data_IF_186705994517
#
_entry.id   IF_186705994517
#
_cell.length_a   1.000
_cell.length_b   1.000
_cell.length_c   1.000
_cell.angle_alpha   90.00
_cell.angle_beta   90.00
_cell.angle_gamma   90.00
#
_symmetry.space_group_name_H-M   'P 1'
#
loop_
_entity.id
_entity.type
_entity.pdbx_description
1 polymer ?
#
# COMPACT_ATOMS: atom_id res chain seq x y z
N UNK A 1 13.15 10.05 -10.23
CA UNK A 1 12.01 10.30 -10.72
C UNK A 1 11.86 10.68 -12.18
N UNK A 2 10.54 10.03 -12.94
CA UNK A 2 10.76 9.93 -14.25
C UNK A 2 9.00 10.16 -14.65
N UNK A 3 8.71 10.85 -15.44
CA UNK A 3 7.32 11.19 -15.66
C UNK A 3 7.43 10.94 -17.52
N UNK A 4 5.62 11.40 -17.86
CA UNK A 4 5.30 10.94 -19.01
C UNK A 4 4.08 11.93 -19.14
N UNK A 5 3.60 13.50 -19.14
CA UNK A 5 3.20 14.46 -19.19
C UNK A 5 2.92 14.93 -20.42
N UNK A 6 2.08 15.15 -20.78
CA UNK A 6 1.26 16.01 -21.93
C UNK A 6 0.49 17.58 -21.60
N UNK A 7 0.92 18.19 -22.39
CA UNK A 7 0.11 20.00 -21.80
C UNK A 7 -0.88 20.41 -23.27
N UNK A 8 -2.01 20.10 -22.73
CA UNK A 8 -2.76 20.93 -23.75
C UNK A 8 -3.22 22.27 -23.22
N UNK A 9 -3.26 23.68 -24.19
CA UNK A 9 -3.84 24.75 -23.57
C UNK A 9 -5.09 24.92 -24.34
N UNK A 10 -6.13 25.38 -23.18
CA UNK A 10 -7.86 25.26 -23.49
C UNK A 10 -8.16 26.34 -23.05
N UNK A 11 -8.25 26.96 -23.82
CA UNK A 11 -8.85 28.79 -23.77
C UNK A 11 -7.29 29.32 -22.93
N UNK A 12 -7.39 29.64 -22.03
CA UNK A 12 -6.35 30.72 -20.60
C UNK A 12 -6.22 29.85 -20.02
N UNK A 13 -6.18 28.23 -20.01
CA UNK A 13 -5.80 27.03 -19.00
C UNK A 13 -5.01 26.36 -20.01
N UNK A 14 -3.95 26.15 -18.95
CA UNK A 14 -2.80 25.02 -19.34
C UNK A 14 -3.35 23.49 -18.74
N UNK A 15 -3.92 22.87 -19.39
CA UNK A 15 -4.29 21.02 -18.80
C UNK A 15 -3.31 20.20 -19.02
N UNK A 16 -2.78 20.03 -17.51
CA UNK A 16 -1.49 18.95 -17.92
C UNK A 16 -1.80 17.59 -17.18
N UNK A 17 -1.43 16.17 -18.18
CA UNK A 17 -1.87 15.14 -17.97
C UNK A 17 -1.05 14.05 -18.27
N UNK A 18 -0.86 13.48 -17.76
CA UNK A 18 -0.14 11.97 -17.90
C UNK A 18 0.22 10.89 -17.02
N UNK A 19 1.73 10.18 -16.71
CA UNK A 19 2.25 9.49 -15.71
C UNK A 19 3.10 9.88 -15.11
N UNK A 20 3.27 9.88 -14.12
CA UNK A 20 4.47 10.08 -13.02
C UNK A 20 4.81 8.89 -12.25
N UNK A 21 5.89 8.49 -12.27
CA UNK A 21 6.84 7.79 -11.54
C UNK A 21 7.86 8.03 -10.78
N UNK A 22 7.77 7.52 -9.76
CA UNK A 22 9.06 7.73 -8.59
C UNK A 22 9.62 6.71 -7.98
N UNK A 23 10.85 6.32 -7.46
CA UNK A 23 11.21 5.39 -6.94
C UNK A 23 12.14 5.52 -5.38
N UNK A 24 11.31 5.19 -4.79
CA UNK A 24 11.34 5.63 -3.23
C UNK A 24 12.34 4.24 -2.17
N UNK A 25 13.17 4.36 -1.29
CA UNK A 25 13.46 4.10 -0.18
C UNK A 25 12.43 3.59 0.87
N UNK A 26 11.77 2.83 1.32
CA UNK A 26 11.12 2.59 2.75
C UNK A 26 11.39 1.55 3.58
N UNK A 27 11.05 1.97 4.71
CA UNK A 27 11.11 0.56 5.77
C UNK A 27 9.90 -0.25 5.45
N UNK A 28 10.16 -1.67 5.55
CA UNK A 28 9.36 -2.96 5.34
C UNK A 28 8.99 -2.49 6.83
N UNK A 29 6.96 -2.44 7.18
CA UNK A 29 6.37 -2.41 7.88
C UNK A 29 6.27 -4.08 9.18
N UNK A 30 6.49 -4.63 7.85
CA UNK A 30 6.96 -6.29 8.84
C UNK A 30 8.35 -6.66 9.19
N UNK A 31 9.40 -6.37 8.77
CA UNK A 31 10.67 -6.46 9.08
C UNK A 31 11.49 -6.03 8.94
N UNK A 32 11.30 -4.55 9.18
CA UNK A 32 11.72 -3.04 8.85
C UNK A 32 13.31 -3.19 8.85
N UNK A 33 13.93 -3.61 7.75
CA UNK A 33 14.66 -3.66 6.21
C UNK A 33 14.44 -2.53 5.49
N UNK A 34 15.29 -1.90 4.92
CA UNK A 34 15.21 -0.93 4.08
C UNK A 34 14.89 -1.30 2.77
N UNK A 35 13.94 -1.08 1.97
CA UNK A 35 13.31 -1.76 0.46
C UNK A 35 13.61 -0.56 -0.73
N UNK A 36 13.99 -0.85 -1.88
CA UNK A 36 13.01 0.27 -2.79
C UNK A 36 11.74 -0.46 -3.71
N UNK A 37 10.63 0.56 -3.37
CA UNK A 37 9.64 0.62 -4.33
C UNK A 37 9.40 1.82 -5.16
N UNK A 38 8.69 0.93 -6.59
CA UNK A 38 8.00 2.20 -7.14
C UNK A 38 6.47 2.79 -6.87
N UNK A 39 6.49 3.68 -6.71
CA UNK A 39 5.21 4.39 -7.04
C UNK A 39 4.93 4.96 -7.89
N UNK A 40 3.55 4.51 -8.04
CA UNK A 40 3.10 5.25 -9.94
C UNK A 40 2.09 5.65 -9.69
N UNK A 41 2.07 6.75 -10.25
CA UNK A 41 0.83 7.89 -10.25
C UNK A 41 -0.22 7.72 -12.35
N UNK A 42 -0.63 6.66 -12.57
CA UNK A 42 -0.96 6.50 -14.17
C UNK A 42 -1.55 7.91 -14.70
N UNK A 43 -2.44 8.06 -13.70
CA UNK A 43 -3.61 9.54 -14.69
C UNK A 43 -3.31 10.66 -13.91
N UNK A 44 -2.34 11.12 -13.57
CA UNK A 44 -1.62 12.29 -12.90
C UNK A 44 -2.44 13.61 -13.83
N UNK A 45 -3.33 14.20 -13.68
CA UNK A 45 -4.15 15.30 -13.78
C UNK A 45 -3.93 16.49 -13.38
N UNK A 46 -3.27 17.59 -13.72
CA UNK A 46 -3.42 19.05 -13.47
C UNK A 46 -3.94 20.23 -14.19
N UNK A 47 -4.53 21.23 -13.60
CA UNK A 47 -4.68 22.12 -14.19
C UNK A 47 -4.14 24.24 -14.21
N UNK A 48 -3.95 24.83 -15.24
CA UNK A 48 -3.09 26.08 -14.56
C UNK A 48 -4.03 27.05 -15.32
N UNK A 49 -4.55 27.82 -15.03
CA UNK A 49 -4.87 29.21 -15.45
C UNK A 49 -3.33 30.11 -15.36
N UNK A 50 -3.50 30.49 -17.49
CA UNK A 50 -2.10 31.31 -17.54
C UNK A 50 -2.45 32.40 -17.89
N UNK A 51 -1.74 33.41 -17.91
CA UNK A 51 -1.87 34.95 -18.82
C UNK A 51 -0.39 35.04 -19.67
N UNK A 52 -0.85 36.34 -19.91
CA UNK A 52 0.80 36.59 -20.37
C UNK A 52 2.04 37.22 -19.75
N UNK A 53 1.51 37.30 -18.76
CA UNK A 53 2.85 37.14 -17.68
C UNK A 53 3.64 35.83 -17.49
N UNK A 54 2.80 34.58 -17.97
CA UNK A 54 3.24 33.45 -17.20
C UNK A 54 4.45 32.94 -17.73
N UNK A 55 5.02 32.66 -17.61
CA UNK A 55 6.81 32.21 -17.71
C UNK A 55 7.03 30.67 -17.55
N UNK A 56 6.47 30.31 -16.30
CA UNK A 56 6.22 28.70 -16.11
C UNK A 56 5.16 28.21 -15.31
N UNK A 57 4.89 26.85 -15.08
CA UNK A 57 3.91 26.72 -14.27
C UNK A 57 5.20 25.48 -13.13
N UNK A 58 4.99 25.29 -11.94
CA UNK A 58 5.80 24.74 -11.55
C UNK A 58 4.95 23.52 -10.93
N UNK A 59 4.79 21.92 -11.57
CA UNK A 59 4.44 20.88 -10.73
C UNK A 59 4.69 20.48 -9.77
N UNK A 60 5.69 20.72 -8.94
CA UNK A 60 6.57 20.05 -7.78
C UNK A 60 5.56 19.93 -7.12
N UNK A 61 4.85 20.74 -6.51
CA UNK A 61 3.75 20.30 -4.95
C UNK A 61 2.99 19.29 -5.74
N UNK A 62 2.01 19.26 -6.56
CA UNK A 62 0.93 18.20 -7.47
C UNK A 62 1.36 17.05 -6.91
N UNK A 63 2.83 17.34 -7.99
CA UNK A 63 3.25 15.88 -8.48
C UNK A 63 3.79 15.03 -6.62
N UNK A 64 4.54 16.14 -5.81
CA UNK A 64 4.83 15.21 -4.78
C UNK A 64 3.47 15.25 -3.67
N UNK A 65 2.35 15.87 -4.07
CA UNK A 65 1.24 15.63 -3.38
C UNK A 65 0.40 14.30 -3.90
N UNK A 66 0.11 14.00 -5.18
CA UNK A 66 0.01 12.81 -5.73
C UNK A 66 0.89 11.52 -5.48
N UNK A 67 2.33 11.58 -5.41
CA UNK A 67 3.40 10.27 -5.09
C UNK A 67 3.34 10.27 -4.03
N UNK A 68 2.81 10.92 -2.70
CA UNK A 68 2.27 10.75 -1.33
C UNK A 68 1.31 10.00 -1.15
N UNK A 69 0.15 10.39 -1.69
CA UNK A 69 -0.97 9.65 -2.01
C UNK A 69 -1.01 8.57 -2.80
N UNK A 70 -0.33 8.02 -3.35
CA UNK A 70 0.19 6.68 -4.64
C UNK A 70 0.90 5.66 -3.39
N UNK A 71 1.44 6.68 -2.62
CA UNK A 71 2.14 5.86 -1.44
C UNK A 71 1.60 4.92 -0.93
N UNK A 72 1.96 3.34 -0.65
CA UNK A 72 1.20 2.30 0.06
C UNK A 72 1.52 3.01 1.72
N UNK A 73 0.32 2.57 2.49
CA UNK A 73 0.30 2.82 3.73
C UNK A 73 0.92 2.10 4.79
N UNK A 74 1.04 0.56 4.50
CA UNK A 74 1.96 -0.41 4.87
C UNK A 74 2.85 -0.86 4.10
N UNK A 75 4.01 -0.31 3.67
CA UNK A 75 5.15 -1.04 2.45
C UNK A 75 5.75 -2.34 3.10
N UNK A 76 5.67 -3.25 1.87
CA UNK A 76 6.24 -3.83 2.79
C UNK A 76 7.13 -4.56 1.50
N UNK A 77 8.66 -5.37 1.92
CA UNK A 77 9.54 -5.18 0.68
C UNK A 77 9.06 -6.63 -0.12
N UNK A 78 8.35 -7.43 0.00
CA UNK A 78 7.78 -8.74 -0.76
C UNK A 78 6.56 -9.19 0.43
N UNK A 79 5.34 -9.50 -0.86
CA UNK A 79 4.42 -10.40 -0.02
C UNK A 79 4.34 -11.47 0.75
N UNK A 80 6.03 -12.16 0.61
CA UNK A 80 6.08 -13.37 1.10
C UNK A 80 6.92 -12.75 2.53
N UNK A 81 6.55 -11.89 2.79
CA UNK A 81 8.07 -10.91 4.19
C UNK A 81 7.24 -11.78 5.20
N UNK A 82 7.36 -12.55 6.00
CA UNK A 82 7.44 -13.35 7.39
C UNK A 82 7.92 -12.31 8.66
N UNK A 83 8.27 -10.93 8.43
CA UNK A 83 8.24 -10.15 9.06
C UNK A 83 9.32 -10.30 10.43
N UNK A 84 9.44 -10.02 10.91
CA UNK A 84 9.55 -9.65 12.91
C UNK A 84 9.27 -10.95 13.53
N UNK A 85 9.44 -11.71 14.72
CA UNK A 85 9.18 -12.44 16.17
C UNK A 85 8.96 -11.60 17.07
N UNK A 86 7.69 -11.80 17.17
CA UNK A 86 6.84 -11.22 18.01
C UNK A 86 7.08 -10.73 19.51
N UNK A 87 8.08 -12.04 19.81
CA UNK A 87 8.92 -12.29 20.59
C UNK A 87 9.77 -11.60 21.08
N UNK A 88 11.09 -12.02 20.41
CA UNK A 88 12.55 -12.01 20.75
C UNK A 88 12.53 -10.78 19.33
N UNK A 89 12.35 -10.47 18.13
CA UNK A 89 12.33 -9.36 17.38
C UNK A 89 13.24 -9.76 16.33
N UNK A 90 13.71 -11.38 16.24
CA UNK A 90 14.63 -11.59 15.25
C UNK A 90 13.88 -11.66 14.03
N UNK A 91 14.41 -11.02 12.69
CA UNK A 91 14.06 -11.53 11.35
C UNK A 91 14.02 -12.66 10.56
N UNK A 92 13.16 -13.32 10.73
CA UNK A 92 11.90 -14.55 10.33
C UNK A 92 12.33 -14.72 8.80
N UNK A 93 12.42 -13.59 8.09
CA UNK A 93 13.19 -13.46 6.72
C UNK A 93 14.76 -14.37 6.24
N UNK A 94 15.22 -14.08 7.72
CA UNK A 94 16.84 -15.09 7.49
C UNK A 94 17.38 -15.58 8.30
N UNK A 95 16.70 -16.03 9.77
CA UNK A 95 16.82 -16.97 10.73
C UNK A 95 15.53 -17.33 11.30
N UNK A 96 14.75 -18.36 11.98
CA UNK A 96 13.88 -18.71 12.19
C UNK A 96 14.24 -18.63 13.72
N UNK A 97 13.24 -18.17 15.22
CA UNK A 97 13.54 -17.87 16.27
C UNK A 97 13.16 -19.33 16.88
N UNK A 98 13.09 -19.40 17.89
CA UNK A 98 12.71 -20.13 18.83
C UNK A 98 11.93 -19.90 20.32
N UNK A 99 11.38 -19.13 20.07
CA UNK A 99 10.47 -18.59 21.25
C UNK A 99 9.26 -19.61 20.99
N UNK A 100 8.37 -20.20 21.88
CA UNK A 100 7.42 -21.17 21.68
C UNK A 100 6.36 -19.78 21.37
N UNK A 101 5.57 -20.94 20.67
CA UNK A 101 4.05 -19.89 20.58
C UNK A 101 2.92 -20.35 22.22
N UNK A 102 3.29 -19.31 22.74
CA UNK A 102 2.75 -19.06 23.75
C UNK A 102 1.34 -19.78 23.93
N UNK A 103 0.56 -20.62 24.48
CA UNK A 103 -0.17 -21.54 24.21
C UNK A 103 -1.73 -20.67 24.70
N UNK A 104 -3.12 -20.67 23.62
CA UNK A 104 -4.15 -19.14 23.41
C UNK A 104 -4.57 -18.67 24.86
N UNK A 105 -4.18 -16.79 24.56
CA UNK A 105 -4.40 -16.80 25.56
C UNK A 105 -5.60 -16.59 26.28
N UNK A 106 -6.11 -17.02 27.25
CA UNK A 106 -6.76 -17.58 28.25
C UNK A 106 -7.69 -16.28 28.35
N UNK A 107 -7.44 -15.07 28.19
CA UNK A 107 -8.28 -13.76 28.50
C UNK A 107 -8.94 -13.46 26.97
N UNK A 108 -8.82 -14.38 25.99
CA UNK A 108 -9.46 -14.72 25.12
C UNK A 108 -10.69 -15.79 24.53
N UNK A 109 -10.17 -16.76 25.56
CA UNK A 109 -11.13 -17.67 25.79
C UNK A 109 -12.34 -17.73 25.35
N UNK A 110 -13.00 -16.93 25.80
CA UNK A 110 -14.54 -16.43 24.86
C UNK A 110 -14.80 -16.99 23.83
N UNK A 111 -13.86 -16.20 22.93
CA UNK A 111 -13.69 -16.31 21.26
C UNK A 111 -14.05 -17.53 20.94
N UNK A 112 -13.17 -18.65 21.79
CA UNK A 112 -13.28 -19.89 21.17
C UNK A 112 -14.94 -20.26 21.15
N UNK A 113 -15.84 -20.07 21.81
CA UNK A 113 -17.05 -20.12 21.66
C UNK A 113 -18.20 -19.65 19.99
N UNK A 114 -17.35 -18.35 20.09
CA UNK A 114 -18.28 -17.77 18.27
C UNK A 114 -17.50 -18.53 16.95
N UNK A 115 -16.36 -19.15 17.45
CA UNK A 115 -15.89 -19.88 16.41
C UNK A 115 -16.51 -21.49 16.13
N UNK A 116 -17.00 -22.05 17.13
CA UNK A 116 -17.68 -22.98 16.89
C UNK A 116 -18.94 -22.72 16.59
N UNK A 117 -19.72 -21.51 16.27
CA UNK A 117 -20.83 -20.96 15.79
C UNK A 117 -21.01 -20.75 14.23
N UNK A 118 -19.66 -19.93 14.08
CA UNK A 118 -19.53 -20.05 12.98
C UNK A 118 -19.53 -20.90 11.84
N UNK A 119 -18.37 -21.91 11.97
CA UNK A 119 -18.26 -23.23 11.52
C UNK A 119 -20.15 -24.27 11.82
N UNK A 120 -21.02 -24.19 12.38
CA UNK A 120 -22.25 -24.60 12.42
C UNK A 120 -22.78 -24.20 11.20
N UNK A 121 -22.27 -22.34 11.50
CA UNK A 121 -23.42 -21.76 10.36
C UNK A 121 -22.76 -22.03 9.00
N UNK A 122 -21.47 -21.76 8.74
CA UNK A 122 -21.39 -22.68 7.43
C UNK A 122 -21.43 -24.19 6.87
N UNK A 123 -21.64 -24.94 7.82
CA UNK A 123 -22.04 -26.28 7.57
C UNK A 123 -23.85 -26.61 6.87
N UNK A 124 -24.46 -25.43 7.48
CA UNK A 124 -25.83 -25.23 7.03
C UNK A 124 -26.26 -24.53 5.85
N UNK A 125 -25.13 -23.96 5.32
CA UNK A 125 -24.93 -23.38 3.77
C UNK A 125 -24.70 -23.87 2.82
N UNK A 126 -24.25 -25.30 2.69
CA UNK A 126 -24.01 -26.59 2.04
C UNK A 126 -24.68 -26.61 0.84
N UNK A 127 -25.26 -25.40 -0.29
CA UNK A 127 -26.38 -26.55 -1.52
C UNK A 127 -25.89 -27.54 -1.77
N UNK A 128 -26.92 -27.84 -1.64
CA UNK A 128 -26.86 -29.71 -2.32
C UNK A 128 -26.35 -29.48 -3.92
N UNK A 129 -25.28 -29.71 -4.48
CA UNK A 129 -25.16 -30.08 -5.96
C UNK A 129 -26.16 -30.63 -6.50
N UNK A 130 -26.93 -29.89 -7.50
CA UNK A 130 -28.16 -30.18 -8.28
C UNK A 130 -27.23 -31.90 -9.57
N UNK A 131 -27.89 -32.72 -9.46
CA UNK A 131 -27.47 -33.91 -10.61
C UNK A 131 -27.99 -33.21 -12.11
#
# INVERSE_FOLDING_TARGET
MCYALKVELIGSELLVRGEVRQRLTCVCSRCAENFVTEVVEPEFVQSYEINATTDFVDLTEEVREAIILALPGYPVCSESCRGLCMTCGTNLNNAACRCHEEGKDHRWAALDVLKTDLDASRSKRARPREK
#
